data_IF_931191468180
#
_entry.id   IF_931191468180
#
_cell.length_a   1.000
_cell.length_b   1.000
_cell.length_c   1.000
_cell.angle_alpha   90.00
_cell.angle_beta   90.00
_cell.angle_gamma   90.00
#
_symmetry.space_group_name_H-M   'P 1'
#
loop_
_entity.id
_entity.type
_entity.pdbx_description
1 polymer ?
#
# COMPACT_ATOMS: atom_id res chain seq x y z
N UNK A 1 27.49 4.55 -9.09
CA UNK A 1 26.01 3.86 -9.13
C UNK A 1 25.70 3.01 -8.86
N UNK A 2 24.96 2.66 -7.90
CA UNK A 2 24.98 1.29 -6.81
C UNK A 2 24.27 0.37 -7.81
N UNK A 3 24.71 -0.80 -7.79
CA UNK A 3 24.26 -1.89 -9.21
C UNK A 3 22.85 -2.58 -9.13
N UNK A 4 22.11 -2.20 -9.80
CA UNK A 4 21.01 -2.44 -9.82
C UNK A 4 21.10 -4.17 -9.57
N UNK A 5 20.32 -4.75 -8.71
CA UNK A 5 20.20 -6.21 -8.30
C UNK A 5 18.85 -6.51 -8.82
N UNK A 6 19.11 -7.59 -9.97
CA UNK A 6 17.60 -8.57 -10.23
C UNK A 6 17.24 -8.96 -9.41
N UNK A 7 15.84 -8.88 -8.83
CA UNK A 7 14.95 -9.64 -8.23
C UNK A 7 14.39 -10.41 -9.06
N UNK A 8 13.56 -11.91 -8.41
CA UNK A 8 12.48 -12.31 -9.06
C UNK A 8 11.47 -11.89 -9.30
N UNK A 9 10.62 -11.85 -10.54
CA UNK A 9 9.52 -11.52 -10.99
C UNK A 9 8.57 -12.67 -9.61
N UNK A 10 7.58 -12.16 -9.71
CA UNK A 10 6.18 -12.79 -8.92
C UNK A 10 5.74 -13.79 -10.33
N UNK A 11 5.87 -15.11 -9.43
CA UNK A 11 5.16 -16.04 -10.62
C UNK A 11 3.63 -16.09 -9.77
N UNK A 12 2.75 -16.45 -11.44
CA UNK A 12 1.57 -16.74 -10.91
C UNK A 12 0.70 -15.44 -10.63
N UNK A 13 1.09 -14.01 -10.81
CA UNK A 13 0.02 -12.93 -10.70
C UNK A 13 0.34 -12.39 -12.15
N UNK A 14 -1.01 -12.88 -12.51
CA UNK A 14 -1.91 -11.72 -13.62
C UNK A 14 -2.72 -10.65 -13.37
N UNK A 15 -2.90 -10.30 -14.44
CA UNK A 15 -3.34 -8.77 -14.98
C UNK A 15 -3.37 -7.54 -13.03
N UNK A 16 -2.30 -7.18 -12.94
CA UNK A 16 -1.78 -6.47 -12.31
C UNK A 16 -1.38 -5.05 -13.07
N UNK A 17 -1.30 -3.97 -12.15
CA UNK A 17 -0.64 -2.40 -12.85
C UNK A 17 -0.75 -1.50 -11.49
N UNK A 18 -0.25 -0.21 -11.49
CA UNK A 18 0.24 0.62 -10.72
C UNK A 18 0.72 0.16 -9.44
N UNK A 19 2.36 -0.74 -8.72
CA UNK A 19 2.77 -0.84 -7.98
C UNK A 19 3.09 0.23 -7.42
N UNK A 20 2.33 0.46 -6.18
CA UNK A 20 3.09 1.57 -4.97
C UNK A 20 3.19 0.94 -4.09
N UNK A 21 4.43 1.46 -3.51
CA UNK A 21 5.08 0.75 -1.86
C UNK A 21 5.33 2.33 -0.83
N UNK A 22 4.88 1.98 0.43
CA UNK A 22 4.55 3.34 1.87
C UNK A 22 4.89 2.25 2.86
N UNK A 23 5.97 3.35 3.60
CA UNK A 23 6.53 2.61 4.47
C UNK A 23 5.17 2.70 6.15
N UNK A 24 5.20 1.66 6.79
CA UNK A 24 4.04 2.10 8.14
C UNK A 24 4.57 2.16 9.47
N UNK A 25 3.71 3.84 9.44
CA UNK A 25 3.97 4.64 10.49
C UNK A 25 4.85 3.85 11.74
N UNK A 26 5.83 3.99 12.30
CA UNK A 26 6.57 3.55 13.76
C UNK A 26 6.69 2.49 13.51
N UNK A 27 7.22 1.80 12.36
CA UNK A 27 7.14 0.48 12.30
C UNK A 27 8.25 0.56 10.86
N UNK A 28 8.84 -0.66 10.76
CA UNK A 28 10.25 -1.21 10.01
C UNK A 28 9.30 -2.51 8.92
N UNK A 29 8.71 -1.68 8.43
CA UNK A 29 7.60 -2.58 7.60
C UNK A 29 6.97 -1.27 6.75
N UNK A 30 6.87 -2.25 5.56
CA UNK A 30 6.46 -1.57 3.80
C UNK A 30 5.34 -2.59 3.34
N UNK A 31 4.27 -1.73 3.16
CA UNK A 31 2.96 -2.25 2.13
C UNK A 31 3.49 -1.58 0.78
N UNK A 32 3.38 -2.87 0.02
CA UNK A 32 3.43 -2.47 -1.65
C UNK A 32 1.58 -3.28 -1.87
N UNK A 33 1.10 -2.11 -2.58
CA UNK A 33 -0.49 -2.58 -3.37
C UNK A 33 0.00 -2.69 -4.66
N UNK A 34 -0.69 -3.39 -4.95
CA UNK A 34 -0.87 -3.80 -6.69
C UNK A 34 -2.27 -4.05 -6.69
N UNK A 35 -2.44 -3.40 -8.05
CA UNK A 35 -3.61 -2.89 -8.56
C UNK A 35 -4.53 -3.90 -9.44
N UNK A 36 -5.30 -4.87 -9.19
CA UNK A 36 -6.08 -6.09 -9.96
C UNK A 36 -6.73 -5.18 -10.86
N UNK A 37 -6.18 -5.12 -12.47
CA UNK A 37 -7.06 -4.09 -13.39
C UNK A 37 -8.16 -4.70 -13.64
N UNK A 38 -8.27 -6.51 -13.77
CA UNK A 38 -9.64 -6.67 -13.94
C UNK A 38 -10.59 -6.86 -13.02
N UNK A 39 -10.51 -7.75 -11.90
CA UNK A 39 -11.21 -8.25 -10.90
C UNK A 39 -10.43 -7.49 -9.31
N UNK A 40 -11.30 -6.95 -8.26
CA UNK A 40 -10.73 -7.06 -6.62
C UNK A 40 -10.16 -5.61 -6.39
N UNK A 41 -9.44 -5.23 -7.69
CA UNK A 41 -9.00 -3.90 -7.50
C UNK A 41 -7.15 -3.96 -6.18
N UNK A 42 -6.92 -2.57 -5.84
CA UNK A 42 -5.72 -2.92 -4.73
C UNK A 42 -5.52 -4.11 -3.64
N UNK A 43 -4.57 -4.82 -4.12
CA UNK A 43 -4.24 -6.08 -2.84
C UNK A 43 -2.84 -5.44 -2.16
N UNK A 44 -3.09 -6.08 -1.00
CA UNK A 44 -1.68 -4.89 0.22
C UNK A 44 -0.84 -6.64 0.21
N UNK A 45 0.38 -6.09 0.29
CA UNK A 45 1.46 -6.99 0.42
C UNK A 45 2.67 -6.69 1.37
N UNK A 46 2.87 -7.22 2.61
CA UNK A 46 3.83 -6.57 3.27
C UNK A 46 5.48 -7.38 3.50
N UNK A 47 6.18 -6.28 3.47
CA UNK A 47 7.49 -6.63 3.37
C UNK A 47 8.65 -6.00 4.42
N UNK A 48 9.54 -6.61 5.07
CA UNK A 48 10.88 -5.72 6.17
C UNK A 48 11.76 -5.85 5.88
N UNK A 49 12.25 -6.45 4.77
CA UNK A 49 13.56 -7.11 4.25
C UNK A 49 13.78 -6.51 3.26
N UNK A 50 14.21 -5.56 1.89
CA UNK A 50 14.46 -5.33 0.58
C UNK A 50 15.61 -6.27 0.32
N UNK A 51 16.91 -6.16 1.69
CA UNK A 51 18.14 -7.54 0.75
C UNK A 51 17.57 -8.70 0.19
N UNK A 52 16.46 -9.59 0.86
CA UNK A 52 15.79 -10.65 0.16
C UNK A 52 14.35 -10.06 0.37
N UNK A 53 14.10 -9.66 -0.79
CA UNK A 53 12.39 -9.29 -0.62
C UNK A 53 11.33 -10.32 -1.01
N UNK A 54 10.98 -10.58 0.01
CA UNK A 54 9.92 -11.68 -0.03
C UNK A 54 8.59 -10.95 0.74
N UNK A 55 7.72 -10.89 -0.24
CA UNK A 55 6.54 -10.39 -0.04
C UNK A 55 5.19 -11.27 0.60
N UNK A 56 4.55 -10.82 1.68
CA UNK A 56 3.19 -11.47 2.31
C UNK A 56 2.11 -10.81 2.25
N UNK A 57 1.22 -11.28 1.08
CA UNK A 57 -0.46 -11.07 0.89
C UNK A 57 -0.87 -10.38 2.19
N UNK A 58 -1.86 -10.16 2.56
CA UNK A 58 -2.25 -9.34 3.45
C UNK A 58 -3.52 -10.35 3.63
N UNK A 59 -4.01 -11.09 4.60
CA UNK A 59 -5.19 -11.60 4.35
C UNK A 59 -6.80 -10.67 4.58
N UNK A 60 -7.72 -11.03 3.94
CA UNK A 60 -8.92 -10.17 4.00
C UNK A 60 -9.41 -9.84 4.91
N UNK A 61 -9.86 -8.88 5.72
CA UNK A 61 -10.15 -8.30 6.39
C UNK A 61 -9.40 -8.02 7.81
N UNK A 62 -7.81 -7.68 7.22
CA UNK A 62 -6.74 -6.90 8.46
C UNK A 62 -6.58 -5.73 7.60
N UNK A 63 -7.43 -4.77 6.74
CA UNK A 63 -7.26 -4.04 5.89
C UNK A 63 -8.28 -3.43 5.94
N UNK A 64 -8.66 -2.04 5.85
CA UNK A 64 -9.82 -1.33 5.16
C UNK A 64 -9.36 0.08 4.19
N UNK A 65 -10.28 -0.60 2.74
CA UNK A 65 -9.87 -0.07 1.45
C UNK A 65 -11.37 0.53 1.06
N UNK A 66 -11.34 1.70 0.30
CA UNK A 66 -13.01 2.18 -0.09
C UNK A 66 -13.32 1.71 -1.25
N UNK A 67 -14.63 1.50 -1.29
CA UNK A 67 -15.09 0.45 -2.05
C UNK A 67 -14.84 0.27 -3.83
N UNK A 68 -14.36 1.09 -4.19
CA UNK A 68 -13.29 1.23 -5.37
C UNK A 68 -12.27 1.56 -5.37
N UNK A 69 -11.28 1.32 -4.57
CA UNK A 69 -9.51 1.33 -4.89
C UNK A 69 -9.20 1.06 -6.41
N UNK A 70 -8.45 1.97 -7.09
CA UNK A 70 -7.70 1.80 -8.09
C UNK A 70 -6.15 2.65 -8.08
N UNK A 71 -5.48 2.49 -8.76
CA UNK A 71 -4.29 2.86 -8.82
C UNK A 71 -4.36 4.24 -8.53
N UNK A 72 -3.32 4.56 -7.44
CA UNK A 72 -3.11 5.78 -6.55
C UNK A 72 -1.91 5.99 -5.81
N UNK A 73 -1.80 6.45 -4.61
CA UNK A 73 -0.60 6.22 -4.02
C UNK A 73 -1.18 6.39 -2.34
N UNK A 74 -0.19 6.05 -1.32
CA UNK A 74 -0.53 6.41 -0.30
C UNK A 74 0.27 7.29 0.20
N UNK A 75 -0.35 8.66 0.96
CA UNK A 75 0.52 9.55 1.82
C UNK A 75 0.39 9.09 3.19
N UNK A 76 1.41 8.66 3.65
CA UNK A 76 1.25 8.95 5.31
C UNK A 76 1.50 9.80 6.01
N UNK A 77 0.08 10.18 6.50
CA UNK A 77 0.34 11.21 7.84
C UNK A 77 0.11 10.01 9.17
N UNK A 78 0.53 11.45 10.18
CA UNK A 78 0.59 11.44 11.79
C UNK A 78 -0.58 11.47 11.92
N UNK A 79 -1.10 11.04 13.30
CA UNK A 79 -1.95 11.37 14.10
C UNK A 79 -2.23 12.92 14.20
N UNK A 80 -1.10 13.63 14.33
CA UNK A 80 -1.19 14.83 14.48
C UNK A 80 -1.63 15.64 13.25
N UNK A 81 -1.35 14.93 12.47
CA UNK A 81 -1.53 15.81 10.76
C UNK A 81 -2.82 15.55 10.52
N UNK A 82 -3.30 14.32 10.76
CA UNK A 82 -4.31 13.89 10.48
C UNK A 82 -5.63 14.73 10.88
N UNK A 83 -5.37 15.33 12.35
CA UNK A 83 -5.89 16.22 13.41
C UNK A 83 -6.04 17.35 12.88
N UNK A 84 -4.76 18.00 12.52
CA UNK A 84 -4.63 19.13 11.55
C UNK A 84 -5.02 19.53 10.29
N UNK A 85 -5.38 18.30 9.81
CA UNK A 85 -5.78 18.50 8.04
C UNK A 85 -7.47 18.48 8.45
N UNK A 86 -8.33 17.48 9.47
CA UNK A 86 -9.53 17.83 9.65
C UNK A 86 -10.53 19.53 10.36
N UNK A 87 -9.06 19.51 11.36
CA UNK A 87 -9.68 20.62 12.07
C UNK A 87 -9.41 22.12 11.25
N UNK A 88 -8.64 21.88 10.02
CA UNK A 88 -8.26 23.23 9.17
C UNK A 88 -9.51 23.30 7.95
N UNK A 89 -10.11 21.50 7.54
CA UNK A 89 -10.59 21.32 5.92
C UNK A 89 -11.96 20.42 6.34
N UNK A 90 -11.86 19.53 7.69
CA UNK A 90 -13.12 18.66 7.49
C UNK A 90 -14.30 19.41 7.34
N UNK A 91 -15.49 18.36 7.04
CA UNK A 91 -16.67 18.73 6.93
C UNK A 91 -16.98 17.28 7.97
N UNK A 92 -18.18 17.61 8.56
CA UNK A 92 -18.75 16.59 9.69
C UNK A 92 -19.61 15.72 8.68
N UNK A 93 -19.10 15.01 7.84
CA UNK A 93 -19.77 14.13 7.41
C UNK A 93 -19.96 12.69 7.54
N UNK A 94 -20.10 11.89 8.51
CA UNK A 94 -20.62 11.13 9.01
C UNK A 94 -20.43 9.79 7.97
N UNK A 95 -19.38 8.79 7.88
CA UNK A 95 -19.09 7.27 7.25
C UNK A 95 -18.81 6.53 8.68
#
# INVERSE_FOLDING_TARGET
>A
MLPFKKVKSWQNIIGVEGPTSYKLNGKDEWILLVDYFGAGGYSPYSIKDFSNPEYTKLAVGTYSLPSKPRHGTVMNITAEEYKSIISAYGELTGD
#
